data_IF_935689464675
#
_entry.id   IF_935689464675
#
_cell.length_a   1.000
_cell.length_b   1.000
_cell.length_c   1.000
_cell.angle_alpha   90.00
_cell.angle_beta   90.00
_cell.angle_gamma   90.00
#
_symmetry.space_group_name_H-M   'P 1'
#
loop_
_entity.id
_entity.type
_entity.pdbx_description
1 polymer ?
#
# COMPACT_ATOMS: atom_id res chain seq x y z
N UNK A 1 8.39 25.63 -15.02
CA UNK A 1 8.05 24.67 -15.71
C UNK A 1 8.01 23.60 -15.70
N UNK A 2 7.16 22.74 -15.82
CA UNK A 2 6.90 20.97 -15.45
C UNK A 2 7.90 20.29 -15.85
N UNK A 3 8.64 19.17 -15.14
CA UNK A 3 8.82 18.35 -16.07
C UNK A 3 9.01 16.81 -15.76
N UNK A 4 8.43 16.15 -17.39
CA UNK A 4 7.84 15.05 -16.96
C UNK A 4 9.38 13.90 -16.48
N UNK A 5 9.19 13.22 -15.84
CA UNK A 5 9.88 12.18 -15.85
C UNK A 5 10.00 10.84 -16.80
N UNK A 6 10.27 10.78 -17.59
CA UNK A 6 10.16 9.21 -18.15
C UNK A 6 10.75 8.03 -17.80
N UNK A 7 9.66 6.52 -17.03
CA UNK A 7 10.04 5.51 -16.57
C UNK A 7 9.60 4.71 -17.47
N UNK A 8 10.25 3.53 -17.97
CA UNK A 8 10.39 2.17 -18.91
C UNK A 8 9.76 1.17 -18.23
N UNK A 9 9.35 0.42 -18.99
CA UNK A 9 8.74 -0.80 -18.40
C UNK A 9 10.03 -1.67 -18.15
N UNK A 10 10.94 -1.73 -18.50
CA UNK A 10 12.36 -2.53 -17.60
C UNK A 10 12.57 -2.04 -16.57
N UNK A 11 12.10 -0.34 -16.14
CA UNK A 11 12.25 0.15 -14.37
C UNK A 11 10.98 -0.85 -14.18
N UNK A 12 10.07 -0.66 -14.07
CA UNK A 12 9.23 -1.25 -13.56
C UNK A 12 8.92 -2.43 -13.30
N UNK A 13 9.49 -3.60 -14.13
CA UNK A 13 9.56 -4.53 -14.05
C UNK A 13 10.95 -5.11 -13.42
N UNK A 14 11.74 -4.37 -13.49
CA UNK A 14 13.01 -4.53 -12.04
C UNK A 14 12.89 -4.22 -10.86
N UNK A 15 11.93 -3.07 -10.55
CA UNK A 15 11.86 -2.99 -9.24
C UNK A 15 11.22 -4.22 -8.67
N UNK A 16 9.99 -5.06 -9.38
CA UNK A 16 9.01 -6.13 -8.33
C UNK A 16 10.34 -6.96 -8.22
N UNK A 17 11.15 -7.37 -9.04
CA UNK A 17 12.06 -8.60 -9.48
C UNK A 17 12.73 -8.37 -8.25
N UNK A 18 12.95 -7.18 -7.72
CA UNK A 18 14.76 -6.61 -6.74
C UNK A 18 13.96 -6.79 -5.49
N UNK A 19 12.73 -6.42 -5.58
CA UNK A 19 11.86 -6.26 -4.30
C UNK A 19 11.67 -7.12 -3.39
N UNK A 20 11.19 -8.24 -3.89
CA UNK A 20 10.76 -9.23 -3.24
C UNK A 20 9.80 -8.99 -1.94
N UNK A 21 9.21 -7.90 -2.13
CA UNK A 21 8.20 -7.54 -1.29
C UNK A 21 7.34 -8.23 -1.36
N UNK A 22 6.79 -8.31 -2.32
CA UNK A 22 5.47 -9.41 -2.72
C UNK A 22 5.85 -10.85 -3.08
N UNK A 23 6.89 -11.33 -2.94
CA UNK A 23 7.25 -12.75 -3.05
C UNK A 23 6.71 -13.70 -1.86
N UNK A 24 5.86 -14.05 -1.87
CA UNK A 24 5.08 -14.63 -0.89
C UNK A 24 5.81 -16.69 -1.38
N UNK A 25 5.38 -17.51 -0.29
CA UNK A 25 6.21 -19.09 -0.39
C UNK A 25 4.52 -19.47 -0.68
N UNK A 26 4.94 -20.72 -1.87
CA UNK A 26 4.05 -21.55 -2.56
C UNK A 26 2.69 -21.86 -1.51
N UNK A 27 1.35 -21.68 -1.88
CA UNK A 27 0.44 -21.87 -1.06
C UNK A 27 0.29 -20.94 0.40
N UNK A 28 0.70 -19.21 0.28
CA UNK A 28 0.08 -18.37 0.70
C UNK A 28 -1.14 -17.85 0.10
N UNK A 29 -2.02 -17.63 1.22
CA UNK A 29 -2.97 -17.11 1.08
C UNK A 29 -3.42 -16.13 0.15
N UNK A 30 -4.33 -15.88 -0.30
CA UNK A 30 -4.33 -14.20 -1.45
C UNK A 30 -4.49 -13.16 -0.41
N UNK A 31 -3.38 -12.49 -0.97
CA UNK A 31 -3.55 -11.03 -0.21
C UNK A 31 -4.20 -9.61 -0.69
N UNK A 32 -4.44 -8.91 -0.16
CA UNK A 32 -5.31 -8.22 -0.82
C UNK A 32 -4.12 -5.98 -0.69
N UNK A 33 -3.65 -6.11 -1.84
CA UNK A 33 -4.15 -4.80 -2.13
C UNK A 33 -4.52 -3.29 -2.07
N UNK A 34 -4.68 -2.43 -1.92
CA UNK A 34 -5.31 -1.12 -2.15
C UNK A 34 -4.61 -0.49 -3.10
N UNK A 35 -5.21 -0.06 -4.51
CA UNK A 35 -5.15 0.97 -5.61
C UNK A 35 -6.14 2.00 -4.80
N UNK A 36 -5.33 3.35 -4.10
CA UNK A 36 -5.87 4.81 -3.55
C UNK A 36 -5.05 5.73 -4.26
N UNK A 37 -3.43 6.00 -4.75
CA UNK A 37 -3.23 6.90 -5.13
C UNK A 37 -3.94 7.15 -6.22
N UNK A 38 -3.92 8.78 -6.78
CA UNK A 38 -4.11 9.24 -7.98
C UNK A 38 -3.13 8.54 -9.11
N UNK A 39 -3.56 8.12 -10.05
CA UNK A 39 -2.63 7.63 -11.41
C UNK A 39 -1.97 8.73 -11.96
N UNK A 40 -1.81 9.69 -11.31
CA UNK A 40 -0.87 10.97 -11.63
C UNK A 40 -0.10 10.34 -11.06
N UNK A 41 0.82 9.61 -9.87
CA UNK A 41 1.42 9.57 -8.59
C UNK A 41 2.24 8.22 -8.96
N UNK A 42 3.33 8.05 -8.79
CA UNK A 42 4.08 6.93 -9.05
C UNK A 42 3.43 5.90 -8.37
N UNK A 43 3.33 6.09 -7.16
CA UNK A 43 2.80 5.06 -6.12
C UNK A 43 1.44 4.33 -6.71
N UNK A 44 0.70 4.78 -7.28
CA UNK A 44 0.10 3.48 -7.59
C UNK A 44 0.50 2.48 -8.96
N UNK A 45 1.63 2.62 -9.48
CA UNK A 45 2.51 1.29 -9.98
C UNK A 45 2.76 0.33 -9.53
N UNK A 46 3.43 1.43 -7.81
CA UNK A 46 3.50 -0.15 -6.83
C UNK A 46 2.39 -1.09 -6.49
N UNK A 47 1.18 0.01 -6.05
CA UNK A 47 -0.18 -0.39 -5.68
C UNK A 47 -1.05 -1.95 -7.14
N UNK A 48 -0.95 -1.22 -8.24
CA UNK A 48 -1.59 -2.14 -9.03
C UNK A 48 -0.20 -3.44 -9.56
N UNK A 49 0.63 -2.95 -10.01
CA UNK A 49 1.54 -4.23 -10.05
C UNK A 49 2.15 -5.02 -9.23
N UNK A 50 2.43 -4.18 -7.68
CA UNK A 50 2.54 -5.40 -6.47
C UNK A 50 1.48 -6.35 -5.90
N UNK A 51 0.01 -6.06 -6.46
CA UNK A 51 -0.93 -7.04 -6.58
C UNK A 51 -1.14 -8.16 -7.75
N UNK A 52 -1.10 -7.69 -8.64
CA UNK A 52 -1.34 -8.50 -10.17
C UNK A 52 0.07 -9.07 -10.24
N UNK A 53 0.98 -8.90 -10.15
CA UNK A 53 2.39 -9.70 -10.85
C UNK A 53 2.46 -10.88 -9.88
N UNK A 54 1.86 -11.07 -8.68
CA UNK A 54 2.45 -11.17 -7.70
C UNK A 54 1.30 -12.81 -7.22
N UNK A 55 0.00 -12.42 -8.06
CA UNK A 55 -1.02 -13.43 -7.53
C UNK A 55 -2.28 -12.54 -6.62
N UNK A 56 -1.95 -11.24 -6.18
CA UNK A 56 -2.58 -11.06 -4.92
C UNK A 56 -4.28 -10.05 -5.82
N UNK A 57 -4.74 -9.51 -5.12
CA UNK A 57 -6.16 -9.18 -5.25
C UNK A 57 -5.81 -7.46 -5.25
N UNK A 58 -6.35 -6.87 -6.10
CA UNK A 58 -6.14 -4.98 -6.22
C UNK A 58 -7.38 -4.82 -5.79
N UNK A 59 -7.94 -3.85 -4.62
CA UNK A 59 -8.79 -2.91 -4.27
C UNK A 59 -8.94 -1.96 -4.57
N UNK A 60 -9.53 -1.05 -5.70
CA UNK A 60 -9.83 -0.01 -6.21
C UNK A 60 -10.57 0.22 -4.72
N UNK A 61 -9.97 1.77 -4.37
CA UNK A 61 -10.74 2.56 -3.26
C UNK A 61 -11.16 3.53 -3.79
N UNK A 62 -13.16 3.73 -3.66
CA UNK A 62 -13.78 4.77 -3.96
C UNK A 62 -12.95 6.28 -3.81
N UNK A 63 -13.07 7.14 -4.37
CA UNK A 63 -12.46 8.72 -3.79
C UNK A 63 -13.22 8.88 -2.83
N UNK A 64 -14.52 8.98 -2.43
CA UNK A 64 -15.16 9.63 -1.48
C UNK A 64 -14.88 8.73 -0.01
N UNK A 65 -14.35 7.08 -0.15
CA UNK A 65 -14.27 6.39 0.96
C UNK A 65 -12.60 6.50 1.50
N UNK A 66 -11.79 6.70 0.59
CA UNK A 66 -10.07 7.12 0.54
C UNK A 66 -10.63 8.66 1.51
N UNK A 67 -11.44 9.64 1.31
CA UNK A 67 -11.41 10.75 1.97
C UNK A 67 -11.72 10.72 3.62
N UNK A 68 -12.29 9.56 3.50
CA UNK A 68 -12.68 9.61 5.29
C UNK A 68 -11.74 8.19 5.67
N UNK A 69 -11.59 8.26 6.85
CA UNK A 69 -10.45 7.99 7.81
C UNK A 69 -11.04 6.52 8.09
N UNK A 70 -12.44 6.80 8.11
CA UNK A 70 -13.43 5.91 8.97
C UNK A 70 -13.06 4.82 7.89
N UNK A 71 -14.51 5.12 7.05
CA UNK A 71 -14.97 4.66 6.18
C UNK A 71 -13.83 3.73 5.62
N UNK A 72 -12.32 4.58 5.00
CA UNK A 72 -11.50 3.97 4.29
C UNK A 72 -10.82 2.26 5.61
N UNK A 73 -10.95 2.56 6.59
CA UNK A 73 -10.24 1.83 7.59
C UNK A 73 -11.40 0.33 7.30
N UNK A 74 -12.73 0.90 7.53
CA UNK A 74 -13.64 -0.11 7.53
C UNK A 74 -13.85 -1.18 6.29
N UNK A 75 -13.28 -0.03 5.20
CA UNK A 75 -12.98 -1.03 3.98
C UNK A 75 -11.40 -2.35 3.80
N UNK A 76 -10.72 -1.63 4.66
CA UNK A 76 -9.23 -2.13 4.63
C UNK A 76 -9.58 -3.62 5.65
N UNK A 77 -10.25 -3.38 6.69
CA UNK A 77 -10.61 -4.44 7.75
C UNK A 77 -11.60 -5.92 6.58
N UNK A 78 -12.42 -4.82 6.10
CA UNK A 78 -13.94 -6.14 5.20
C UNK A 78 -13.05 -6.56 4.24
N UNK A 79 -12.10 -5.97 3.17
CA UNK A 79 -11.49 -6.23 2.16
C UNK A 79 -10.13 -7.18 2.72
N UNK A 80 -9.73 -7.54 4.55
CA UNK A 80 -8.90 -8.10 3.98
C UNK A 80 -7.41 -7.78 3.87
N UNK A 81 -7.12 -6.09 3.82
CA UNK A 81 -6.38 -5.94 3.11
C UNK A 81 -4.52 -6.43 3.65
N UNK A 82 -3.66 -6.72 3.18
CA UNK A 82 -2.66 -7.48 3.31
C UNK A 82 -1.42 -6.61 3.08
N UNK A 83 -1.90 -5.28 2.21
CA UNK A 83 -0.39 -4.48 1.99
C UNK A 83 -1.39 -3.24 1.49
N UNK A 84 -0.37 -2.17 2.58
CA UNK A 84 -1.16 -0.75 2.24
C UNK A 84 -0.39 -0.08 2.66
N UNK A 85 -0.14 1.27 1.36
CA UNK A 85 0.68 2.10 0.85
C UNK A 85 0.12 3.69 1.68
N UNK A 86 0.65 4.09 2.42
CA UNK A 86 0.40 5.42 2.81
C UNK A 86 1.35 6.44 2.81
N UNK A 87 1.56 8.02 3.38
CA UNK A 87 1.82 8.41 4.04
C UNK A 87 2.38 8.55 5.30
N UNK A 88 3.53 8.85 6.28
CA UNK A 88 3.40 8.57 7.87
C UNK A 88 1.90 10.06 8.32
N UNK A 89 1.99 11.15 7.87
CA UNK A 89 0.82 11.75 8.45
C UNK A 89 -0.56 11.25 8.34
N UNK A 90 -0.72 10.43 7.01
CA UNK A 90 -2.38 9.66 7.00
C UNK A 90 -2.66 8.88 7.93
N UNK A 91 -1.50 7.39 7.95
CA UNK A 91 -1.09 6.88 9.30
C UNK A 91 -1.55 7.01 10.18
N UNK A 92 -1.03 8.22 10.48
CA UNK A 92 -1.29 9.14 11.56
C UNK A 92 -2.84 9.18 12.43
N UNK A 93 -3.80 9.10 11.69
CA UNK A 93 -4.92 9.07 11.77
C UNK A 93 -5.84 7.93 11.44
N UNK A 94 -4.74 6.67 10.85
CA UNK A 94 -5.83 5.43 11.07
C UNK A 94 -5.39 4.70 11.84
N UNK A 95 -6.61 3.99 12.35
CA UNK A 95 -6.56 3.08 13.81
C UNK A 95 -5.63 1.51 12.96
N UNK A 96 -4.73 1.06 13.59
CA UNK A 96 -3.69 -0.14 13.17
C UNK A 96 -4.93 -1.47 13.68
N UNK A 97 -5.97 -1.53 14.68
CA UNK A 97 -6.56 -2.32 14.70
C UNK A 97 -7.55 -2.94 13.94
N UNK A 98 -7.77 -4.09 13.68
CA UNK A 98 -8.00 -5.10 12.66
C UNK A 98 -6.84 -5.39 11.35
N UNK A 99 -5.76 -4.55 11.37
CA UNK A 99 -5.15 -4.43 10.39
C UNK A 99 -3.43 -5.17 10.74
N UNK A 100 -3.07 -5.64 11.78
CA UNK A 100 -2.08 -6.02 12.74
C UNK A 100 -1.06 -7.05 11.50
N UNK A 101 -1.91 -7.52 10.66
CA UNK A 101 -1.38 -8.69 9.41
C UNK A 101 -1.10 -7.94 8.41
N UNK A 102 -1.46 -6.33 8.34
CA UNK A 102 -1.12 -6.17 7.42
C UNK A 102 -0.07 -5.45 7.02
N UNK A 103 0.95 -5.24 6.22
CA UNK A 103 2.66 -4.92 6.11
C UNK A 103 1.82 -2.86 5.44
N UNK A 104 2.74 -2.40 6.60
CA UNK A 104 2.10 -1.22 6.12
C UNK A 104 3.44 -0.58 5.49
N UNK A 105 3.77 0.23 3.97
CA UNK A 105 4.90 1.08 3.12
C UNK A 105 4.28 2.42 4.08
N UNK A 106 5.21 3.41 3.93
CA UNK A 106 5.31 4.40 4.23
C UNK A 106 6.38 5.24 3.69
N UNK A 107 5.85 5.97 2.69
CA UNK A 107 6.49 6.60 2.21
C UNK A 107 6.10 8.51 1.48
N UNK A 108 6.73 9.00 0.91
CA UNK A 108 6.37 10.41 0.75
C UNK A 108 7.01 11.66 1.71
N UNK A 109 7.08 11.19 2.91
CA UNK A 109 6.87 12.00 4.41
C UNK A 109 8.43 11.26 5.07
N UNK A 110 9.25 12.46 5.59
CA UNK A 110 9.67 11.87 7.45
C UNK A 110 8.83 11.21 8.02
N UNK A 111 9.49 9.92 7.95
CA UNK A 111 8.88 8.83 9.10
C UNK A 111 9.22 9.40 10.68
N UNK A 112 7.94 10.02 11.23
CA UNK A 112 8.55 9.96 13.00
C UNK A 112 8.72 8.35 13.36
N UNK A 113 9.18 8.17 14.44
CA UNK A 113 9.47 7.00 15.08
C UNK A 113 8.01 6.50 15.84
N UNK A 114 7.46 7.21 16.60
CA UNK A 114 6.31 7.05 17.20
C UNK A 114 4.99 6.63 16.19
N UNK A 115 5.26 7.12 14.60
CA UNK A 115 4.59 6.09 13.54
C UNK A 115 4.92 4.82 13.44
N UNK A 116 6.15 4.07 13.36
CA UNK A 116 6.86 3.00 13.51
C UNK A 116 5.97 1.97 14.88
N UNK A 117 6.41 2.40 16.09
CA UNK A 117 5.81 2.08 17.57
C UNK A 117 5.01 1.64 17.18
N UNK A 118 3.80 2.71 16.82
CA UNK A 118 2.34 2.31 16.82
C UNK A 118 2.05 1.33 16.05
N UNK A 119 3.21 0.94 15.06
CA UNK A 119 2.13 -0.03 13.73
C UNK A 119 3.40 -1.44 13.83
N UNK A 120 4.29 -1.03 14.64
CA UNK A 120 4.85 -2.27 14.95
C UNK A 120 5.40 -2.72 16.51
N UNK A 121 4.19 -2.10 17.17
CA UNK A 121 4.84 -2.79 18.55
C UNK A 121 2.88 -3.63 19.06
N UNK A 122 2.62 -4.08 18.00
CA UNK A 122 1.40 -5.01 18.19
C UNK A 122 1.75 -6.36 18.26
N UNK A 123 2.84 -6.54 18.74
CA UNK A 123 3.62 -8.26 18.56
C UNK A 123 3.85 -8.40 19.98
#
# INVERSE_FOLDING_TARGET
>A
MPKGVAVTHHNVTQLFRIANFFDKPENTAPFAVTQWHSYAFDVSVWEIWGALLDGGRLVVIPEDVAASPADFHDLLVAERVGVLSQTPSAVGVLPPRGLESAALVVAGEACPAAVVDRWAGGG
#
